data_IF_588715334324
#
_entry.id   IF_588715334324
#
_cell.length_a   1.000
_cell.length_b   1.000
_cell.length_c   1.000
_cell.angle_alpha   90.00
_cell.angle_beta   90.00
_cell.angle_gamma   90.00
#
_symmetry.space_group_name_H-M   'P 1'
#
loop_
_entity.id
_entity.type
_entity.pdbx_description
1 polymer ?
#
# COMPACT_ATOMS: atom_id res chain seq x y z
N UNK A 1 8.49 9.40 -6.88
CA UNK A 1 8.70 8.33 -6.73
C UNK A 1 7.29 7.38 -6.68
N UNK A 2 7.31 6.24 -7.47
CA UNK A 2 6.47 5.20 -7.64
C UNK A 2 7.02 3.94 -6.82
N UNK A 3 6.50 3.02 -5.92
CA UNK A 3 6.72 2.15 -5.19
C UNK A 3 7.11 0.78 -6.03
N UNK A 4 7.98 -0.03 -5.97
CA UNK A 4 8.25 -1.22 -6.48
C UNK A 4 9.88 -1.61 -6.00
N UNK A 5 9.32 -3.43 -6.22
CA UNK A 5 9.90 -3.55 -5.03
C UNK A 5 10.77 -4.95 -5.64
N UNK A 6 10.59 -5.21 -6.75
CA UNK A 6 11.44 -6.54 -7.43
C UNK A 6 10.99 -7.74 -7.16
N UNK A 7 9.94 -7.58 -6.18
CA UNK A 7 9.43 -9.00 -6.12
C UNK A 7 9.44 -10.29 -7.08
N UNK A 8 10.35 -11.68 -6.85
CA UNK A 8 10.59 -12.29 -7.24
C UNK A 8 12.22 -12.53 -7.70
N UNK A 9 12.17 -11.40 -7.33
CA UNK A 9 14.18 -11.29 -6.50
C UNK A 9 14.39 -12.25 -5.10
N UNK A 10 12.94 -11.66 -4.44
CA UNK A 10 12.58 -11.73 -3.02
C UNK A 10 11.01 -12.64 -3.02
N UNK A 11 11.12 -13.36 -1.66
CA UNK A 11 10.02 -13.93 -1.70
C UNK A 11 8.64 -13.49 -2.08
N UNK A 12 7.31 -13.51 -2.51
CA UNK A 12 6.51 -13.14 -2.87
C UNK A 12 5.83 -12.81 -1.43
N UNK A 13 4.85 -11.62 -1.04
CA UNK A 13 4.31 -11.39 -0.38
C UNK A 13 5.08 -10.74 0.92
N UNK A 14 6.30 -10.11 1.33
CA UNK A 14 7.47 -9.52 1.46
C UNK A 14 7.61 -8.14 1.20
N UNK A 15 6.55 -7.97 0.20
CA UNK A 15 6.99 -6.76 -0.59
C UNK A 15 6.58 -5.67 0.12
N UNK A 16 5.88 -5.70 1.57
CA UNK A 16 5.65 -4.31 2.20
C UNK A 16 6.96 -4.04 3.41
N UNK A 17 7.96 -4.84 3.16
CA UNK A 17 8.72 -4.76 3.57
C UNK A 17 9.70 -3.16 3.31
N UNK A 18 9.74 -2.70 1.91
CA UNK A 18 10.12 -2.06 0.96
C UNK A 18 9.61 -0.55 1.96
N UNK A 19 8.30 -0.41 2.64
CA UNK A 19 7.97 0.61 2.94
C UNK A 19 9.17 1.37 4.20
N UNK A 20 9.67 0.31 4.86
CA UNK A 20 10.49 0.80 6.13
C UNK A 20 11.76 0.95 5.50
N UNK A 21 12.44 0.34 4.16
CA UNK A 21 13.62 0.87 3.33
C UNK A 21 13.45 2.50 3.46
N UNK A 22 12.58 2.51 2.33
CA UNK A 22 12.35 3.84 2.19
C UNK A 22 12.11 4.89 2.83
N UNK A 23 11.20 4.59 3.99
CA UNK A 23 11.44 5.55 5.37
C UNK A 23 13.00 5.80 6.19
N UNK A 24 13.85 4.49 6.29
CA UNK A 24 14.61 4.58 6.50
C UNK A 24 15.90 5.22 5.75
N UNK A 25 15.64 5.58 4.23
CA UNK A 25 16.37 6.23 3.39
C UNK A 25 16.12 7.60 3.65
N UNK A 26 14.96 7.86 4.55
CA UNK A 26 14.71 9.09 4.31
C UNK A 26 13.48 9.65 3.53
N UNK A 27 12.80 9.24 3.25
CA UNK A 27 11.48 9.40 2.77
C UNK A 27 10.44 9.30 4.02
N UNK A 28 9.49 10.75 4.30
CA UNK A 28 8.48 10.61 5.38
C UNK A 28 7.54 9.59 5.09
N UNK A 29 6.45 8.81 6.22
CA UNK A 29 5.73 7.68 6.00
C UNK A 29 4.78 8.10 5.01
N UNK A 30 4.01 8.96 5.51
CA UNK A 30 2.99 9.48 4.59
C UNK A 30 3.59 9.59 2.82
N UNK A 31 4.31 9.84 2.68
CA UNK A 31 4.92 10.13 1.23
C UNK A 31 5.14 9.06 0.59
N UNK A 32 5.87 7.60 1.65
CA UNK A 32 6.36 6.12 1.22
C UNK A 32 4.36 5.67 0.22
N UNK A 33 3.56 6.05 1.36
CA UNK A 33 2.38 5.94 1.14
C UNK A 33 1.51 6.14 -0.16
N UNK A 34 1.90 7.20 -0.20
CA UNK A 34 1.41 7.64 -1.72
C UNK A 34 2.20 6.86 -3.00
N UNK A 35 3.70 7.21 -2.60
CA UNK A 35 4.16 6.29 -3.45
C UNK A 35 4.05 5.22 -4.09
N UNK A 36 2.79 4.26 -3.07
CA UNK A 36 2.96 2.94 -2.86
C UNK A 36 1.04 2.99 -3.38
N UNK A 37 0.58 4.36 -3.65
CA UNK A 37 -0.97 4.57 -4.13
C UNK A 37 -1.36 5.48 -4.82
N UNK A 38 -1.20 6.87 -5.13
CA UNK A 38 -1.44 7.54 -6.04
C UNK A 38 -0.63 8.13 -6.90
N UNK A 39 0.47 7.96 -6.57
CA UNK A 39 1.90 7.94 -7.87
C UNK A 39 2.08 6.35 -8.65
N UNK A 40 1.58 5.17 -7.94
CA UNK A 40 1.48 4.25 -8.30
C UNK A 40 0.67 3.90 -9.72
N UNK A 41 -0.60 4.27 -9.00
CA UNK A 41 -2.06 4.62 -9.90
C UNK A 41 -2.12 5.49 -11.24
N UNK A 42 -1.03 6.70 -10.80
CA UNK A 42 -0.50 7.66 -12.07
C UNK A 42 0.53 7.17 -12.95
N UNK A 43 1.37 6.57 -12.51
CA UNK A 43 2.53 5.59 -13.30
C UNK A 43 1.76 4.55 -13.83
N UNK A 44 0.93 3.59 -13.76
CA UNK A 44 0.67 2.79 -14.39
C UNK A 44 -1.08 3.73 -15.64
N UNK A 45 -1.44 4.31 -14.90
CA UNK A 45 -2.34 5.46 -16.12
C UNK A 45 -4.06 4.72 -15.60
N UNK A 46 -4.01 4.10 -14.56
CA UNK A 46 -5.53 4.23 -14.11
C UNK A 46 -5.35 4.72 -12.65
N UNK A 47 -5.31 5.91 -12.36
CA UNK A 47 -5.76 6.95 -11.50
C UNK A 47 -7.22 7.29 -11.70
N UNK A 48 -7.92 7.06 -12.30
CA UNK A 48 -9.35 7.12 -12.55
C UNK A 48 -10.10 6.15 -11.97
N UNK A 49 -9.08 4.46 -11.89
CA UNK A 49 -9.85 3.34 -11.37
C UNK A 49 -9.46 3.30 -9.70
N UNK A 50 -8.06 3.41 -9.20
CA UNK A 50 -7.51 2.70 -8.18
C UNK A 50 -6.69 4.27 -7.72
N UNK A 51 -5.98 3.95 -6.67
CA UNK A 51 -5.23 4.63 -5.80
C UNK A 51 -5.70 5.93 -4.76
N UNK A 52 -6.70 5.97 -4.64
CA UNK A 52 -7.60 6.94 -3.69
C UNK A 52 -8.97 6.51 -3.05
N UNK A 53 -9.32 6.87 -2.12
CA UNK A 53 -10.50 6.03 -1.44
C UNK A 53 -11.95 7.26 -1.91
N UNK A 54 -12.62 7.54 -2.79
CA UNK A 54 -13.07 8.27 -3.68
C UNK A 54 -13.75 7.92 -4.42
N UNK A 55 -15.68 8.41 -4.52
CA UNK A 55 -16.25 7.97 -4.77
C UNK A 55 -16.33 7.69 -6.82
N UNK A 56 -16.83 6.28 -7.19
CA UNK A 56 -16.68 5.99 -8.10
C UNK A 56 -15.48 4.96 -8.65
N UNK A 57 -14.25 5.34 -7.66
CA UNK A 57 -13.31 4.14 -7.78
C UNK A 57 -13.60 3.03 -7.44
N UNK A 58 -12.60 1.92 -7.84
CA UNK A 58 -12.67 0.35 -7.03
C UNK A 58 -12.86 0.79 -5.16
N UNK A 59 -13.38 -0.38 -5.17
CA UNK A 59 -13.57 -0.49 -3.46
C UNK A 59 -11.97 -1.68 -2.96
N UNK A 60 -11.39 -0.71 -3.38
CA UNK A 60 -9.56 -1.45 -2.78
C UNK A 60 -9.11 -0.85 -1.90
N UNK A 61 -9.26 -1.62 -0.70
CA UNK A 61 -8.42 -0.71 0.65
C UNK A 61 -7.87 -1.83 1.32
N UNK A 62 -7.05 -1.89 2.27
CA UNK A 62 -6.62 -2.18 3.18
C UNK A 62 -7.06 -1.75 4.82
N UNK A 63 -7.28 -2.40 5.98
CA UNK A 63 -7.33 -2.18 7.13
C UNK A 63 -6.28 -2.50 8.11
N UNK A 64 -5.79 -1.20 8.93
CA UNK A 64 -4.29 -1.40 9.84
C UNK A 64 -5.06 -0.98 11.59
N UNK A 65 -4.75 -1.99 12.13
CA UNK A 65 -4.66 -1.57 13.94
C UNK A 65 -4.32 -0.68 14.05
N UNK A 66 -2.98 -0.17 13.93
CA UNK A 66 -2.32 1.14 14.35
C UNK A 66 -2.03 2.10 13.21
N UNK A 67 -1.70 3.52 13.62
CA UNK A 67 -1.66 4.43 12.31
C UNK A 67 0.42 3.94 11.73
N UNK A 68 0.02 3.46 10.45
CA UNK A 68 1.25 3.69 9.66
C UNK A 68 2.25 4.58 9.50
N UNK A 69 1.67 6.13 9.87
CA UNK A 69 2.36 7.39 9.87
C UNK A 69 3.37 7.48 11.25
N UNK A 70 2.53 6.75 12.28
CA UNK A 70 3.71 6.31 13.14
C UNK A 70 4.64 5.29 13.06
N UNK A 71 4.65 4.34 12.59
CA UNK A 71 5.00 3.23 12.18
C UNK A 71 4.81 2.56 11.28
N UNK A 72 5.67 2.62 10.24
CA UNK A 72 5.57 2.23 8.78
C UNK A 72 5.47 0.84 8.98
N UNK A 73 6.29 -0.19 9.91
CA UNK A 73 6.35 -1.75 9.47
C UNK A 73 5.13 -2.18 10.02
N UNK A 74 3.68 -1.75 10.16
CA UNK A 74 2.74 -2.35 10.81
C UNK A 74 1.85 -2.99 9.20
N UNK A 75 2.46 -2.12 8.24
CA UNK A 75 2.03 -2.43 6.78
C UNK A 75 2.22 -4.10 6.55
N UNK A 76 3.34 -4.53 6.97
CA UNK A 76 3.90 -5.94 6.92
C UNK A 76 2.78 -6.53 7.48
N UNK A 77 2.13 -6.56 8.04
CA UNK A 77 0.43 -7.04 9.05
C UNK A 77 -0.67 -6.36 8.66
N UNK A 78 -1.65 -6.44 7.78
CA UNK A 78 -2.31 -6.44 7.27
C UNK A 78 -3.78 -6.87 7.63
N UNK A 79 -4.17 -7.07 8.83
CA UNK A 79 -5.44 -7.50 9.08
C UNK A 79 -6.57 -7.84 8.05
N UNK A 80 -6.76 -7.14 7.47
CA UNK A 80 -7.68 -6.51 6.39
C UNK A 80 -7.53 -6.17 5.34
N UNK A 81 -8.02 -7.00 3.89
CA UNK A 81 -8.19 -6.23 2.63
C UNK A 81 -9.20 -6.48 2.08
N UNK A 82 -9.85 -5.80 1.06
CA UNK A 82 -10.53 -5.27 0.09
C UNK A 82 -10.37 -5.28 -1.22
N UNK A 83 -10.80 -6.24 -2.05
CA UNK A 83 -10.76 -5.91 -3.45
C UNK A 83 -11.86 -5.79 -4.00
N UNK A 84 -11.91 -4.76 -5.15
CA UNK A 84 -13.42 -4.35 -6.00
C UNK A 84 -14.53 -4.84 -5.25
N UNK A 85 -14.57 -4.31 -3.98
CA UNK A 85 -15.61 -4.24 -2.99
C UNK A 85 -15.85 -5.91 -2.40
N UNK A 86 -15.12 -6.85 -2.87
CA UNK A 86 -15.04 -8.39 -1.93
C UNK A 86 -14.24 -8.27 -0.95
N UNK A 87 -14.29 -8.37 0.22
CA UNK A 87 -13.33 -8.82 1.06
C UNK A 87 -12.46 -10.04 0.89
N UNK A 88 -11.43 -10.18 0.84
CA UNK A 88 -10.17 -11.06 0.62
C UNK A 88 -9.42 -11.92 1.39
N UNK A 89 -9.64 -10.64 2.42
CA UNK A 89 -8.51 -11.23 3.88
C UNK A 89 -9.47 -10.41 5.18
N UNK A 90 -9.88 -11.40 6.56
CA UNK A 90 -10.19 -10.35 7.31
C UNK A 90 -9.92 -11.57 8.52
N UNK A 91 -8.83 -10.99 9.22
CA UNK A 91 -8.09 -11.40 10.16
C UNK A 91 -8.88 -11.28 11.54
N UNK A 92 -9.62 -12.07 12.70
CA UNK A 92 -9.68 -11.09 14.42
C UNK A 92 -8.84 -10.29 14.55
#
# INVERSE_FOLDING_TARGET
>A
IAFGTDAGVFPHGENAKEFAYMVEAGMPPEEAIIAATIHAAELCGVSSEVGTLEPGKAGDLIGLRDDPRKNIAVLKSVPFVMRGGTIVKQVP
#
